data_IF_586432959435
#
_entry.id   IF_586432959435
#
_cell.length_a   1.000
_cell.length_b   1.000
_cell.length_c   1.000
_cell.angle_alpha   90.00
_cell.angle_beta   90.00
_cell.angle_gamma   90.00
#
_symmetry.space_group_name_H-M   'P 1'
#
loop_
_entity.id
_entity.type
_entity.pdbx_description
1 polymer ?
#
# COMPACT_ATOMS: atom_id res chain seq x y z
N UNK A 1 -53.64 60.06 -23.82
CA UNK A 1 -53.61 61.79 -23.68
C UNK A 1 -53.99 62.04 -22.30
N UNK A 2 -52.83 63.05 -21.78
CA UNK A 2 -53.34 64.13 -20.25
C UNK A 2 -53.04 62.61 -19.81
N UNK A 3 -52.12 63.14 -18.06
CA UNK A 3 -51.66 64.13 -17.98
C UNK A 3 -52.40 64.62 -15.89
N UNK A 4 -51.95 64.29 -15.12
CA UNK A 4 -50.24 64.37 -14.78
C UNK A 4 -49.97 64.70 -13.35
N UNK A 5 -48.59 64.62 -12.89
CA UNK A 5 -48.49 64.63 -11.56
C UNK A 5 -47.56 66.23 -11.51
N UNK A 6 -47.59 66.70 -10.23
CA UNK A 6 -47.13 67.27 -9.09
C UNK A 6 -47.39 66.88 -7.56
N UNK A 7 -46.93 67.32 -6.64
CA UNK A 7 -45.48 67.63 -6.16
C UNK A 7 -45.19 66.56 -4.23
N UNK A 8 -43.72 66.44 -4.07
CA UNK A 8 -42.84 67.33 -3.15
C UNK A 8 -42.98 68.25 -2.63
N UNK A 9 -42.40 67.74 -1.28
CA UNK A 9 -41.55 68.66 -0.19
C UNK A 9 -41.53 68.30 1.02
N UNK A 10 -40.72 67.50 1.56
CA UNK A 10 -39.38 67.53 2.26
C UNK A 10 -39.13 68.45 3.20
N UNK A 11 -37.86 67.41 4.37
CA UNK A 11 -37.88 68.52 5.38
C UNK A 11 -38.09 67.00 6.59
N UNK A 12 -36.68 66.15 6.56
CA UNK A 12 -36.13 66.32 7.91
C UNK A 12 -36.48 66.27 8.85
N UNK A 13 -36.29 65.77 9.60
CA UNK A 13 -34.97 65.65 11.13
C UNK A 13 -34.70 64.54 11.94
N UNK A 14 -33.72 64.13 12.27
CA UNK A 14 -33.55 63.63 14.10
C UNK A 14 -33.94 62.37 14.23
N UNK A 15 -33.14 61.01 14.28
CA UNK A 15 -33.08 59.96 15.68
C UNK A 15 -33.65 59.98 16.64
N UNK A 16 -33.72 58.78 17.21
CA UNK A 16 -32.76 58.52 17.92
C UNK A 16 -33.21 56.65 18.52
N UNK A 17 -32.04 56.34 18.87
CA UNK A 17 -31.82 54.53 19.30
C UNK A 17 -32.79 53.52 19.59
N UNK A 18 -33.11 52.39 19.83
CA UNK A 18 -33.37 51.73 20.50
C UNK A 18 -33.45 50.23 20.19
N UNK A 19 -32.17 49.86 20.07
CA UNK A 19 -31.80 48.17 19.86
C UNK A 19 -32.05 47.44 20.77
N UNK A 20 -33.37 46.24 21.13
CA UNK A 20 -33.69 45.34 21.54
C UNK A 20 -33.14 44.16 21.31
N UNK A 21 -31.73 44.17 21.46
CA UNK A 21 -31.15 42.38 21.01
C UNK A 21 -31.77 41.76 22.03
N UNK A 22 -32.59 40.71 21.60
CA UNK A 22 -33.43 39.54 22.15
C UNK A 22 -31.90 38.78 21.82
N UNK A 23 -31.43 38.59 23.27
CA UNK A 23 -30.43 37.33 23.53
C UNK A 23 -30.95 36.55 23.01
N UNK A 24 -30.88 35.89 22.30
CA UNK A 24 -31.03 34.11 21.62
C UNK A 24 -29.23 34.04 22.51
N UNK A 25 -29.24 33.44 23.64
CA UNK A 25 -28.07 32.39 24.36
C UNK A 25 -28.25 30.55 23.34
N UNK A 26 -28.08 30.80 22.45
CA UNK A 26 -27.92 29.89 21.51
C UNK A 26 -26.28 29.12 21.87
N UNK A 27 -26.14 28.18 22.33
CA UNK A 27 -25.05 27.75 23.33
C UNK A 27 -24.85 27.11 22.24
N UNK A 28 -23.33 27.52 21.00
CA UNK A 28 -22.69 27.15 20.07
C UNK A 28 -21.95 26.19 21.42
N UNK A 29 -22.41 24.86 21.34
CA UNK A 29 -21.31 23.94 22.11
C UNK A 29 -20.65 23.71 20.62
N UNK A 30 -19.55 24.60 20.43
CA UNK A 30 -18.24 24.74 19.43
C UNK A 30 -17.63 23.15 20.02
N UNK A 31 -18.28 21.91 19.82
CA UNK A 31 -18.07 20.41 19.61
C UNK A 31 -16.53 20.34 18.48
N UNK A 32 -15.62 20.83 18.91
CA UNK A 32 -14.75 20.37 18.08
C UNK A 32 -14.81 19.60 17.57
N UNK A 33 -15.22 19.04 15.99
CA UNK A 33 -14.80 17.68 15.44
C UNK A 33 -13.68 16.39 16.66
N UNK A 34 -14.45 15.57 16.97
CA UNK A 34 -13.58 14.58 17.76
C UNK A 34 -12.15 14.52 16.40
N UNK A 35 -11.13 14.52 17.27
CA UNK A 35 -9.91 14.88 16.22
C UNK A 35 -9.57 13.36 15.54
N UNK A 36 -9.18 13.75 14.22
CA UNK A 36 -8.98 12.22 13.73
C UNK A 36 -7.80 11.18 14.58
N UNK A 37 -8.05 10.35 14.96
CA UNK A 37 -6.82 9.65 15.39
C UNK A 37 -5.64 9.70 14.55
N UNK A 38 -4.42 10.12 14.81
CA UNK A 38 -3.75 10.19 14.07
C UNK A 38 -3.47 9.08 13.82
N UNK A 39 -2.86 8.91 12.14
CA UNK A 39 -2.68 7.33 11.68
C UNK A 39 -1.70 6.83 12.11
N UNK A 40 -1.92 5.15 12.68
CA UNK A 40 -0.84 4.83 13.39
C UNK A 40 0.29 4.48 13.09
N UNK A 41 1.26 4.85 13.65
CA UNK A 41 2.83 5.49 13.21
C UNK A 41 3.23 3.44 12.55
N UNK A 42 3.71 3.91 11.38
CA UNK A 42 3.93 2.45 10.36
C UNK A 42 5.43 2.40 11.33
N UNK A 43 5.26 1.18 11.54
CA UNK A 43 7.05 0.92 12.03
C UNK A 43 7.65 -0.35 11.16
N UNK A 44 7.37 -0.52 10.03
CA UNK A 44 7.72 -1.19 9.15
C UNK A 44 7.67 -0.60 7.89
N UNK A 45 8.85 -1.40 7.14
CA UNK A 45 9.44 -0.65 5.65
C UNK A 45 9.57 -1.72 4.72
N UNK A 46 9.19 -1.45 3.46
CA UNK A 46 9.87 -2.43 2.24
C UNK A 46 11.38 -2.03 1.38
N UNK A 47 12.13 -2.97 1.46
CA UNK A 47 13.85 -2.82 0.31
C UNK A 47 13.54 -4.03 -0.81
N UNK A 48 12.98 -3.27 -1.76
CA UNK A 48 12.63 -3.86 -2.81
C UNK A 48 14.07 -3.90 -3.85
N UNK A 49 14.00 -5.02 -4.66
CA UNK A 49 14.78 -5.28 -5.63
C UNK A 49 14.40 -6.16 -7.06
N UNK A 50 14.71 -6.23 -8.09
CA UNK A 50 14.32 -6.59 -9.01
C UNK A 50 15.41 -8.04 -9.96
N UNK A 51 15.59 -8.96 -10.52
CA UNK A 51 16.45 -10.02 -10.97
C UNK A 51 16.56 -9.22 -11.69
N UNK A 52 18.24 -9.41 -12.84
CA UNK A 52 18.67 -8.79 -14.11
C UNK A 52 18.38 -8.35 -15.13
N UNK A 53 18.04 -7.23 -15.47
CA UNK A 53 16.90 -6.97 -16.99
C UNK A 53 15.77 -6.82 -16.77
N UNK A 54 14.93 -6.84 -15.39
CA UNK A 54 13.42 -6.31 -14.49
C UNK A 54 13.94 -4.88 -14.25
N UNK A 55 13.40 -3.99 -14.97
CA UNK A 55 12.79 -2.83 -14.40
C UNK A 55 11.86 -2.51 -12.82
N UNK A 56 12.26 -2.20 -11.71
CA UNK A 56 11.60 -1.91 -10.93
C UNK A 56 10.51 -1.08 -10.89
N UNK A 57 11.08 0.42 -11.50
CA UNK A 57 10.31 1.55 -11.99
C UNK A 57 9.35 1.29 -12.91
N UNK A 58 9.31 0.13 -13.71
CA UNK A 58 8.25 0.43 -14.79
C UNK A 58 6.98 0.54 -13.94
N UNK A 59 5.60 0.16 -14.74
CA UNK A 59 4.22 0.47 -14.22
C UNK A 59 4.17 -1.03 -13.67
N UNK A 60 4.45 -2.01 -14.01
CA UNK A 60 4.03 -3.75 -13.92
C UNK A 60 4.63 -3.76 -12.56
N UNK A 61 6.11 -3.31 -12.32
CA UNK A 61 6.34 -3.45 -11.00
C UNK A 61 6.29 -2.43 -10.08
N UNK A 62 5.42 -1.70 -10.47
CA UNK A 62 4.71 -0.83 -9.48
C UNK A 62 3.37 -0.66 -8.94
N UNK A 63 2.75 -1.99 -9.94
CA UNK A 63 1.48 -2.29 -9.36
C UNK A 63 1.65 -4.07 -8.95
N UNK A 64 2.61 -4.59 -8.82
CA UNK A 64 2.54 -5.48 -8.28
C UNK A 64 3.29 -5.48 -7.07
N UNK A 65 4.52 -4.46 -6.70
CA UNK A 65 4.89 -3.82 -5.40
C UNK A 65 3.16 -3.36 -4.98
N UNK A 66 2.42 -2.62 -5.50
CA UNK A 66 1.39 -1.82 -4.23
C UNK A 66 0.40 -3.16 -4.26
N UNK A 67 0.14 -3.96 -5.00
CA UNK A 67 -0.62 -5.21 -4.89
C UNK A 67 -0.31 -5.71 -3.20
N UNK A 68 1.18 -5.78 -3.14
CA UNK A 68 1.65 -6.64 -2.52
C UNK A 68 1.93 -5.67 -0.85
N UNK A 69 2.21 -4.38 -0.71
CA UNK A 69 2.07 -3.71 -0.22
C UNK A 69 0.22 -3.02 0.67
N UNK A 70 -0.36 -3.29 -0.13
CA UNK A 70 -1.34 -2.96 -0.09
C UNK A 70 -2.48 -4.14 0.83
N UNK A 71 -1.81 -5.06 0.33
CA UNK A 71 -2.38 -6.56 1.05
C UNK A 71 -1.84 -6.42 2.50
N UNK A 72 -0.82 -6.27 2.65
CA UNK A 72 0.08 -6.05 4.21
C UNK A 72 -0.71 -4.85 5.51
N UNK A 73 -0.89 -3.73 4.39
CA UNK A 73 -1.72 -3.01 5.08
C UNK A 73 -3.26 -2.95 5.49
N UNK A 74 -3.94 -4.01 4.66
CA UNK A 74 -5.20 -4.34 4.59
C UNK A 74 -5.22 -5.61 5.77
N UNK A 75 -4.24 -6.13 6.21
CA UNK A 75 -4.33 -7.24 7.34
C UNK A 75 -3.83 -6.11 8.35
N UNK A 76 -2.70 -4.94 8.67
CA UNK A 76 -2.66 -4.71 9.45
C UNK A 76 -3.59 -3.42 9.96
N UNK A 77 -4.45 -2.38 8.97
CA UNK A 77 -5.25 -1.58 9.14
C UNK A 77 -6.61 -2.33 8.81
N UNK A 78 -7.03 -2.95 8.21
CA UNK A 78 -8.79 -3.20 7.23
C UNK A 78 -8.33 -2.30 6.15
N UNK A 79 -9.19 -2.97 5.22
CA UNK A 79 -9.27 -2.52 3.68
C UNK A 79 -9.42 -1.20 3.08
N UNK A 80 -10.03 -0.92 4.19
CA UNK A 80 -10.58 0.84 4.22
C UNK A 80 -9.54 2.18 4.49
N UNK A 81 -7.89 1.47 5.04
CA UNK A 81 -6.94 2.32 5.12
C UNK A 81 -5.61 1.54 4.54
N UNK A 82 -5.97 0.65 3.38
CA UNK A 82 -5.02 0.35 2.07
C UNK A 82 -4.96 1.36 1.81
N UNK A 83 -3.60 0.97 0.80
CA UNK A 83 -3.45 1.72 -0.60
C UNK A 83 -4.91 2.63 -1.03
N UNK A 84 -5.13 3.93 -1.43
CA UNK A 84 -5.86 4.13 -2.67
C UNK A 84 -6.26 3.39 -3.70
N UNK A 85 -7.59 2.80 -4.14
CA UNK A 85 -7.98 1.89 -4.84
C UNK A 85 -7.71 0.65 -4.32
N UNK A 86 -7.15 0.26 -3.42
CA UNK A 86 -6.72 -1.47 -3.40
C UNK A 86 -8.13 -2.12 -3.50
N UNK A 87 -9.01 -1.70 -2.50
CA UNK A 87 -10.03 -1.84 -2.48
C UNK A 87 -10.97 -2.37 -3.44
N UNK A 88 -11.14 -1.54 -4.43
CA UNK A 88 -11.82 -1.71 -5.52
C UNK A 88 -10.74 -2.86 -6.43
N UNK A 89 -9.36 -2.62 -6.61
CA UNK A 89 -8.88 -3.44 -7.44
C UNK A 89 -8.86 -5.08 -7.10
N UNK A 90 -9.24 -5.18 -5.60
CA UNK A 90 -9.24 -6.88 -5.27
C UNK A 90 -10.81 -6.90 -5.16
N UNK A 91 -11.58 -6.12 -5.53
CA UNK A 91 -13.15 -6.62 -5.32
C UNK A 91 -13.84 -6.56 -4.34
N UNK A 92 -13.23 -5.60 -3.21
CA UNK A 92 -13.80 -5.22 -2.16
C UNK A 92 -14.04 -6.03 -1.04
N UNK A 93 -13.87 -5.73 0.23
CA UNK A 93 -13.97 -6.97 1.66
C UNK A 93 -14.53 -7.51 1.41
N UNK A 94 -13.78 -8.88 1.30
CA UNK A 94 -14.62 -10.17 1.94
C UNK A 94 -14.05 -10.74 3.19
N UNK A 95 -14.56 -11.78 3.59
CA UNK A 95 -13.93 -12.86 4.25
C UNK A 95 -14.32 -13.90 3.18
N UNK A 96 -12.78 -14.89 2.76
CA UNK A 96 -12.87 -15.64 1.53
C UNK A 96 -12.19 -16.62 1.95
N UNK A 97 -12.69 -17.87 1.49
CA UNK A 97 -11.85 -19.29 1.31
C UNK A 97 -11.37 -19.17 -0.04
N UNK A 98 -11.03 -18.18 -1.06
CA UNK A 98 -10.75 -17.88 -2.80
C UNK A 98 -9.19 -17.84 -2.09
N UNK A 99 -8.84 -19.10 -2.80
CA UNK A 99 -7.32 -19.29 -2.64
C UNK A 99 -6.31 -18.70 -3.50
N UNK A 100 -7.33 -18.16 -4.52
CA UNK A 100 -6.43 -17.34 -5.23
C UNK A 100 -5.97 -15.88 -4.68
N UNK A 101 -6.57 -15.43 -3.00
CA UNK A 101 -6.28 -14.45 -2.07
C UNK A 101 -5.75 -14.78 -1.30
N UNK A 102 -4.11 -14.49 -0.58
CA UNK A 102 -3.77 -14.60 0.94
C UNK A 102 -4.89 -14.00 1.49
N UNK A 103 -5.26 -14.68 2.55
CA UNK A 103 -6.38 -14.83 3.51
C UNK A 103 -7.15 -13.62 4.05
N UNK A 104 -5.81 -12.64 4.52
CA UNK A 104 -6.05 -11.42 5.09
C UNK A 104 -6.17 -10.45 3.58
N UNK A 105 -5.89 -10.31 2.25
CA UNK A 105 -5.52 -9.12 1.27
C UNK A 105 -7.18 -8.71 1.07
N UNK A 106 -8.15 -9.11 2.05
CA UNK A 106 -9.40 -8.68 1.59
C UNK A 106 -9.97 -8.42 2.93
N UNK A 107 -9.42 -8.50 3.87
CA UNK A 107 -10.18 -8.46 5.65
C UNK A 107 -11.02 -6.49 5.41
N UNK A 108 -11.76 -6.51 5.96
CA UNK A 108 -12.72 -5.01 6.11
C UNK A 108 -11.72 -4.89 7.32
N UNK A 109 -11.72 -6.02 8.53
CA UNK A 109 -11.55 -5.36 9.39
C UNK A 109 -9.81 -5.70 9.95
N UNK A 110 -8.85 -5.22 10.82
CA UNK A 110 -7.59 -5.15 11.02
C UNK A 110 -7.53 -6.58 12.09
N UNK A 111 -6.44 -7.06 12.08
CA UNK A 111 -6.14 -8.19 12.60
C UNK A 111 -5.53 -7.54 13.83
N UNK A 112 -6.07 -7.84 15.28
CA UNK A 112 -5.34 -7.62 16.55
C UNK A 112 -4.00 -7.90 17.22
N UNK A 113 -2.91 -7.71 16.10
CA UNK A 113 -1.40 -7.78 16.11
C UNK A 113 -0.92 -6.25 16.69
N UNK A 114 -0.12 -6.53 17.68
CA UNK A 114 0.81 -4.99 18.23
C UNK A 114 1.79 -5.25 16.91
N UNK A 115 1.61 -3.63 15.78
CA UNK A 115 2.88 -3.91 15.08
C UNK A 115 4.33 -3.82 15.46
N UNK A 116 5.37 -4.66 14.69
CA UNK A 116 6.27 -4.85 15.08
C UNK A 116 7.83 -4.30 14.27
N UNK A 117 8.87 -3.59 14.60
CA UNK A 117 9.71 -3.25 13.77
C UNK A 117 10.08 -4.23 12.80
N UNK A 118 9.93 -3.66 11.50
CA UNK A 118 10.47 -5.03 10.91
C UNK A 118 11.19 -4.41 9.28
N UNK A 119 11.18 -5.10 8.62
CA UNK A 119 11.66 -4.68 7.16
C UNK A 119 11.25 -5.93 6.37
N UNK A 120 10.76 -5.60 5.16
CA UNK A 120 10.67 -6.72 4.42
C UNK A 120 11.33 -6.45 3.24
N UNK A 121 12.03 -7.43 3.06
CA UNK A 121 12.98 -7.31 1.82
C UNK A 121 12.35 -8.38 0.71
N UNK A 122 11.95 -7.99 -0.46
CA UNK A 122 10.99 -8.23 -1.40
C UNK A 122 11.88 -8.53 -2.74
N UNK A 123 12.24 -8.99 -3.54
CA UNK A 123 12.47 -9.36 -4.99
C UNK A 123 11.60 -10.01 -6.10
N UNK A 124 11.60 -8.94 -6.58
CA UNK A 124 10.44 -9.45 -8.21
C UNK A 124 11.27 -9.92 -9.36
N UNK A 125 10.65 -11.28 -9.46
CA UNK A 125 11.11 -12.33 -10.55
C UNK A 125 10.06 -12.62 -11.17
N UNK A 126 10.25 -13.00 -12.64
CA UNK A 126 9.69 -13.85 -13.45
C UNK A 126 8.05 -12.95 -13.84
N UNK A 127 8.54 -11.49 -13.99
CA UNK A 127 7.38 -10.35 -14.43
C UNK A 127 7.37 -10.52 -15.89
N UNK A 128 6.13 -11.19 -16.09
CA UNK A 128 5.77 -11.52 -17.16
C UNK A 128 4.43 -10.11 -17.55
N UNK A 129 4.26 -9.40 -19.29
CA UNK A 129 3.17 -8.94 -19.51
C UNK A 129 2.80 -8.99 -20.87
N UNK A 130 1.37 -9.71 -20.96
CA UNK A 130 1.33 -10.02 -22.36
C UNK A 130 -0.56 -9.25 -22.70
N UNK A 131 -0.15 -8.75 -23.54
CA UNK A 131 -1.86 -8.22 -23.46
C UNK A 131 -2.19 -7.00 -22.57
N UNK A 132 -3.27 -7.32 -21.99
CA UNK A 132 -3.74 -6.99 -21.33
C UNK A 132 -3.47 -7.38 -19.11
N UNK A 133 -2.58 -8.81 -19.40
CA UNK A 133 -2.49 -9.09 -17.96
C UNK A 133 -0.96 -8.61 -17.55
N UNK A 134 -0.44 -8.80 -16.08
CA UNK A 134 0.73 -8.95 -15.55
C UNK A 134 0.59 -9.78 -14.74
N UNK A 135 1.79 -10.76 -14.71
CA UNK A 135 2.31 -11.92 -13.99
C UNK A 135 3.10 -11.75 -13.18
N UNK A 136 3.34 -11.91 -12.16
CA UNK A 136 4.76 -11.85 -11.47
C UNK A 136 4.96 -12.72 -10.45
N UNK A 137 6.35 -13.21 -10.14
CA UNK A 137 6.79 -13.72 -8.70
C UNK A 137 7.36 -12.84 -7.64
N UNK A 138 6.96 -13.00 -6.53
CA UNK A 138 7.91 -11.84 -5.69
C UNK A 138 8.25 -12.74 -4.47
N UNK A 139 9.76 -13.26 -4.70
CA UNK A 139 10.35 -13.64 -3.11
C UNK A 139 10.83 -12.83 -2.00
N UNK A 140 10.35 -13.44 -1.07
CA UNK A 140 10.63 -12.37 0.30
C UNK A 140 11.18 -13.49 1.31
N UNK A 141 11.86 -12.25 2.23
CA UNK A 141 12.04 -12.41 3.26
C UNK A 141 12.06 -11.63 4.32
N UNK A 142 12.07 -11.41 5.85
CA UNK A 142 11.54 -9.86 6.72
C UNK A 142 13.20 -10.26 7.83
N UNK A 143 13.52 -9.07 8.41
CA UNK A 143 14.32 -8.91 9.37
C UNK A 143 14.03 -8.07 10.54
N UNK A 144 13.70 -8.17 11.83
CA UNK A 144 13.34 -7.36 12.18
C UNK A 144 14.51 -6.46 13.45
N UNK A 145 14.05 -5.42 13.90
CA UNK A 145 14.44 -4.27 14.71
C UNK A 145 15.04 -4.89 16.14
N UNK A 146 14.20 -5.60 16.98
CA UNK A 146 14.17 -5.60 18.06
C UNK A 146 14.13 -6.94 18.59
N UNK A 147 14.01 -8.28 17.76
CA UNK A 147 13.98 -9.88 18.03
C UNK A 147 14.84 -10.13 16.94
N UNK A 148 15.04 -11.79 17.73
CA UNK A 148 15.58 -12.72 16.92
C UNK A 148 14.23 -13.76 16.75
N UNK A 149 13.58 -13.43 15.56
CA UNK A 149 12.32 -14.19 15.15
C UNK A 149 12.78 -15.27 14.21
N UNK A 150 12.82 -16.70 14.56
CA UNK A 150 12.71 -18.04 13.95
C UNK A 150 12.18 -17.95 12.34
N UNK A 151 11.17 -17.09 12.24
CA UNK A 151 10.21 -17.78 11.83
C UNK A 151 10.56 -17.73 10.09
N UNK A 152 11.64 -17.24 9.55
CA UNK A 152 12.25 -17.93 7.85
C UNK A 152 12.74 -18.49 7.67
N UNK A 153 13.31 -19.59 8.62
CA UNK A 153 13.36 -21.08 8.51
C UNK A 153 12.52 -22.14 8.21
N UNK A 154 12.35 -22.74 6.59
CA UNK A 154 13.04 -22.49 6.12
C UNK A 154 12.91 -21.46 4.88
N UNK A 155 13.90 -20.17 3.82
CA UNK A 155 13.53 -19.50 3.53
C UNK A 155 12.86 -20.19 2.26
N UNK A 156 11.27 -19.30 2.39
CA UNK A 156 10.43 -19.43 0.99
C UNK A 156 9.28 -19.01 1.38
N UNK A 157 9.30 -17.55 1.59
CA UNK A 157 8.47 -16.70 1.52
C UNK A 157 7.94 -16.48 0.01
N UNK A 158 7.16 -16.72 -0.94
CA UNK A 158 7.05 -16.04 -2.25
C UNK A 158 5.40 -16.27 -2.54
N UNK A 159 5.02 -15.05 -2.96
CA UNK A 159 3.99 -14.46 -3.54
C UNK A 159 3.44 -14.38 -4.87
N UNK A 160 2.56 -15.38 -5.85
CA UNK A 160 2.11 -14.97 -7.09
C UNK A 160 1.10 -13.78 -6.83
N UNK A 161 0.97 -13.19 -8.08
CA UNK A 161 0.52 -12.03 -8.28
C UNK A 161 0.14 -11.73 -9.99
N UNK A 162 -0.93 -11.52 -10.04
CA UNK A 162 -1.73 -11.53 -11.30
C UNK A 162 -2.68 -10.61 -11.55
N UNK A 163 -2.26 -8.90 -12.16
CA UNK A 163 -3.37 -8.23 -12.68
C UNK A 163 -4.13 -8.38 -13.88
N UNK A 164 -5.27 -7.95 -14.47
CA UNK A 164 -5.83 -8.14 -15.20
C UNK A 164 -6.74 -6.09 -15.36
N UNK A 165 -6.40 -5.85 -17.08
CA UNK A 165 -6.56 -4.50 -17.35
C UNK A 165 -7.83 -5.10 -17.96
N UNK A 166 -9.09 -4.50 -17.64
CA UNK A 166 -10.62 -4.31 -18.18
C UNK A 166 -10.04 -3.81 -19.72
N UNK A 167 -10.85 -4.56 -20.75
CA UNK A 167 -10.60 -3.91 -22.44
C UNK A 167 -11.18 -2.59 -21.93
N UNK A 168 -10.15 -1.71 -22.83
CA UNK A 168 -10.40 -0.25 -22.80
C UNK A 168 -10.90 0.42 -21.26
N UNK A 169 -10.19 -0.31 -20.40
CA UNK A 169 -9.51 0.54 -19.36
C UNK A 169 -8.06 0.78 -19.53
N UNK A 170 -8.06 2.03 -18.72
CA UNK A 170 -6.45 2.69 -18.75
C UNK A 170 -5.13 2.23 -18.38
N UNK A 171 -4.38 2.38 -18.83
CA UNK A 171 -3.10 0.99 -18.33
C UNK A 171 -2.44 2.20 -17.58
N UNK A 172 -2.59 3.34 -17.64
CA UNK A 172 -1.70 4.67 -16.42
C UNK A 172 -0.05 4.42 -16.69
N UNK A 173 0.33 5.60 -16.23
CA UNK A 173 1.64 5.84 -16.29
C UNK A 173 2.16 5.55 -14.87
N UNK A 174 3.58 5.35 -14.98
CA UNK A 174 4.68 4.93 -13.68
C UNK A 174 4.64 6.03 -12.68
N UNK A 175 4.80 5.91 -11.79
CA UNK A 175 5.71 6.82 -11.15
C UNK A 175 7.03 7.41 -11.55
N UNK A 176 7.29 8.65 -11.09
CA UNK A 176 9.12 8.96 -11.38
C UNK A 176 9.90 7.78 -10.56
N UNK A 177 10.86 7.44 -11.22
CA UNK A 177 12.07 6.42 -10.49
C UNK A 177 12.51 7.21 -9.60
N UNK A 178 12.40 6.33 -8.23
CA UNK A 178 13.50 6.84 -7.13
C UNK A 178 14.59 6.63 -7.11
N UNK A 179 15.17 7.98 -7.06
CA UNK A 179 16.50 8.19 -7.59
C UNK A 179 17.96 8.04 -6.59
N UNK A 180 17.94 7.65 -5.12
CA UNK A 180 18.82 7.42 -4.44
C UNK A 180 18.05 6.70 -2.87
N UNK A 181 18.36 4.90 -3.32
CA UNK A 181 18.18 4.26 -1.79
C UNK A 181 18.92 4.07 -0.91
N UNK A 182 19.96 4.98 -0.88
CA UNK A 182 20.13 5.90 0.66
C UNK A 182 19.29 7.16 1.18
N UNK A 183 18.40 7.68 0.74
CA UNK A 183 17.91 8.53 1.07
C UNK A 183 16.62 8.30 1.36
N UNK A 184 15.50 8.69 1.95
CA UNK A 184 14.13 8.76 2.18
C UNK A 184 13.30 9.99 2.35
N UNK A 185 12.50 10.45 1.93
CA UNK A 185 11.23 11.22 2.86
C UNK A 185 10.65 10.34 3.96
N UNK A 186 10.71 10.96 5.23
CA UNK A 186 10.08 10.60 6.25
C UNK A 186 9.07 10.26 5.99
N UNK A 187 7.62 10.62 5.26
CA UNK A 187 6.59 9.66 4.91
C UNK A 187 6.46 9.06 3.76
N UNK A 188 7.90 8.36 3.38
CA UNK A 188 7.84 7.37 1.94
C UNK A 188 7.02 6.01 2.78
N UNK A 189 7.20 5.98 3.70
CA UNK A 189 6.35 4.58 4.26
C UNK A 189 4.94 4.13 4.09
N UNK A 190 3.96 5.55 3.97
CA UNK A 190 2.94 5.69 4.41
C UNK A 190 2.19 5.45 3.15
N UNK A 191 0.88 5.14 2.58
CA UNK A 191 0.44 4.75 1.56
C UNK A 191 0.47 5.84 0.73
N UNK A 192 0.68 5.97 -0.95
CA UNK A 192 0.51 6.65 -1.72
C UNK A 192 -0.91 7.63 -1.66
N UNK A 193 -0.83 9.15 -1.63
CA UNK A 193 -1.78 9.87 -1.83
C UNK A 193 -2.67 9.78 -3.14
N UNK A 194 -2.49 8.83 -4.00
CA UNK A 194 -3.28 8.46 -5.36
C UNK A 194 -3.63 7.16 -5.40
N UNK A 195 -4.35 6.87 -6.02
CA UNK A 195 -4.96 5.10 -6.97
C UNK A 195 -3.81 4.70 -7.75
N UNK A 196 -3.05 4.13 -7.02
CA UNK A 196 -2.08 3.28 -7.83
C UNK A 196 -2.53 2.33 -8.68
N UNK A 197 -3.41 1.75 -9.03
CA UNK A 197 -4.25 0.49 -9.37
C UNK A 197 -5.00 1.18 -10.82
N UNK A 198 -5.58 2.46 -10.50
CA UNK A 198 -6.72 2.83 -11.54
C UNK A 198 -7.29 2.17 -11.68
N UNK A 199 -7.58 1.15 -13.71
CA UNK A 199 -8.56 0.57 -14.28
C UNK A 199 -8.24 -1.18 -14.05
N UNK A 200 -6.76 -1.42 -13.14
CA UNK A 200 -6.50 -2.61 -13.41
C UNK A 200 -6.89 -2.99 -11.71
N UNK A 201 -7.53 -4.59 -12.44
CA UNK A 201 -7.92 -5.88 -10.98
C UNK A 201 -7.54 -6.69 -10.86
N UNK A 202 -6.93 -7.10 -9.64
CA UNK A 202 -5.64 -8.25 -9.19
C UNK A 202 -6.85 -9.34 -9.46
N UNK A 203 -6.25 -10.29 -9.79
CA UNK A 203 -6.84 -11.60 -9.71
C UNK A 203 -6.58 -12.44 -8.79
N UNK A 204 -5.29 -12.50 -8.90
CA UNK A 204 -4.28 -13.23 -7.23
C UNK A 204 -3.28 -12.63 -6.62
N UNK A 205 -3.41 -12.80 -5.56
CA UNK A 205 -2.62 -12.14 -5.12
C UNK A 205 -2.08 -13.26 -3.70
N UNK A 206 -1.14 -14.20 -4.09
CA UNK A 206 -1.26 -15.81 -3.25
C UNK A 206 0.03 -15.97 -2.64
N UNK A 207 0.50 -16.02 -1.38
CA UNK A 207 1.50 -17.07 -0.66
C UNK A 207 1.45 -18.33 -1.37
N UNK A 208 2.77 -18.42 -2.17
CA UNK A 208 2.38 -19.76 -2.37
C UNK A 208 3.16 -21.34 -1.47
N UNK A 209 2.28 -21.74 -1.20
CA UNK A 209 2.28 -23.12 0.01
C UNK A 209 3.50 -23.79 -0.25
N UNK A 210 4.35 -23.70 0.77
CA UNK A 210 5.26 -24.95 0.31
C UNK A 210 4.85 -26.40 0.54
N UNK A 211 4.53 -27.29 -0.66
CA UNK A 211 4.31 -27.79 -0.45
C UNK A 211 5.03 -29.12 -2.15
N UNK A 212 4.66 -30.68 -1.96
CA UNK A 212 5.47 -31.33 -3.19
C UNK A 212 4.24 -30.67 -4.72
N UNK A 213 3.03 -30.25 -4.43
CA UNK A 213 2.32 -29.70 -5.42
C UNK A 213 2.27 -28.20 -5.75
N UNK A 214 3.06 -27.87 -4.67
CA UNK A 214 3.43 -26.12 -5.04
C UNK A 214 4.63 -26.00 -4.99
N UNK A 215 5.79 -26.20 -5.93
CA UNK A 215 7.11 -25.53 -5.54
C UNK A 215 6.82 -23.76 -5.73
N UNK A 216 8.02 -23.50 -4.95
CA UNK A 216 8.51 -21.95 -4.95
C UNK A 216 9.12 -21.63 -6.14
N UNK A 217 9.18 -20.77 -6.96
CA UNK A 217 9.95 -20.33 -8.29
C UNK A 217 11.05 -20.41 -7.86
N UNK A 218 11.94 -20.84 -8.94
CA UNK A 218 13.63 -21.26 -9.04
C UNK A 218 14.03 -20.51 -8.93
N UNK A 219 13.63 -19.00 -9.58
CA UNK A 219 14.34 -17.36 -10.26
C UNK A 219 14.72 -16.97 -8.22
N UNK A 220 13.44 -17.56 -7.35
CA UNK A 220 14.08 -16.99 -5.96
C UNK A 220 15.19 -17.58 -5.38
N UNK A 221 15.54 -19.02 -5.91
CA UNK A 221 17.39 -19.09 -5.36
C UNK A 221 17.85 -18.87 -5.35
N UNK A 222 18.63 -18.27 -6.48
CA UNK A 222 20.07 -17.37 -7.09
C UNK A 222 19.90 -16.00 -5.86
N UNK A 223 19.03 -15.30 -5.74
CA UNK A 223 18.21 -14.44 -4.95
C UNK A 223 18.85 -14.58 -3.40
N UNK A 224 18.12 -15.59 -2.84
CA UNK A 224 18.51 -15.77 -1.05
C UNK A 224 19.82 -16.34 -1.17
N UNK A 225 20.29 -17.28 -2.10
CA UNK A 225 21.74 -17.77 -2.06
C UNK A 225 22.80 -16.55 -1.96
N UNK A 226 22.41 -15.28 -2.68
CA UNK A 226 23.70 -14.41 -2.63
C UNK A 226 23.29 -13.73 -1.47
N UNK A 227 22.17 -13.87 -0.58
CA UNK A 227 21.95 -13.00 0.84
C UNK A 227 22.18 -14.03 2.11
N UNK A 228 22.11 -14.84 1.84
CA UNK A 228 22.29 -16.56 2.73
C UNK A 228 23.25 -17.16 2.02
N UNK A 229 24.91 -16.64 1.79
CA UNK A 229 25.30 -18.26 1.01
C UNK A 229 25.88 -19.53 1.81
N UNK A 230 25.33 -19.59 3.58
CA UNK A 230 25.48 -20.91 4.32
C UNK A 230 24.40 -21.28 4.18
N UNK A 231 23.49 -21.41 3.59
CA UNK A 231 21.99 -21.87 3.63
C UNK A 231 21.70 -22.37 2.78
N UNK A 232 21.36 -24.34 3.36
CA UNK A 232 21.54 -25.15 2.27
C UNK A 232 20.10 -25.35 1.13
N UNK A 233 20.58 -25.04 -0.19
CA UNK A 233 19.33 -25.45 -1.01
C UNK A 233 18.81 -26.87 -0.73
N UNK A 234 17.26 -26.77 -1.45
CA UNK A 234 16.17 -27.79 -0.82
C UNK A 234 15.99 -27.64 -2.26
N UNK A 235 16.44 -28.47 -3.43
CA UNK A 235 15.60 -28.72 -4.81
C UNK A 235 14.35 -29.01 -4.90
N UNK A 236 14.24 -30.23 -4.09
CA UNK A 236 12.33 -30.61 -4.07
C UNK A 236 11.54 -29.76 -3.96
N UNK A 237 12.08 -27.98 -3.28
CA UNK A 237 11.05 -27.30 -3.15
C UNK A 237 11.08 -26.08 -3.29
N UNK A 238 12.18 -25.92 -3.72
CA UNK A 238 13.27 -24.35 -3.97
C UNK A 238 13.45 -24.12 -2.99
N UNK A 239 13.86 -24.01 -2.04
CA UNK A 239 13.75 -23.47 -0.40
C UNK A 239 15.22 -23.59 -0.06
N UNK A 240 15.50 -22.44 0.91
CA UNK A 240 16.79 -23.02 1.56
C UNK A 240 16.60 -23.12 2.98
N UNK A 241 17.30 -24.24 3.49
CA UNK A 241 17.61 -24.20 5.13
C UNK A 241 18.68 -23.80 5.44
N UNK A 242 18.12 -22.88 6.75
CA UNK A 242 18.92 -22.06 7.69
C UNK A 242 20.03 -23.47 8.26
N UNK A 243 21.15 -23.72 8.37
CA UNK A 243 22.15 -24.64 8.98
C UNK A 243 21.40 -24.63 10.88
N UNK A 244 21.67 -25.95 11.32
CA UNK A 244 21.47 -25.91 12.85
C UNK A 244 22.35 -24.80 13.35
N UNK A 245 21.28 -24.26 14.57
CA UNK A 245 21.84 -23.22 15.59
C UNK A 245 21.75 -21.74 14.87
N UNK A 246 21.28 -21.92 13.36
CA UNK A 246 21.22 -20.64 12.99
C UNK A 246 20.25 -19.59 13.39
N UNK A 247 20.72 -18.53 13.82
CA UNK A 247 19.82 -17.32 14.04
C UNK A 247 19.85 -16.12 13.74
N UNK A 248 18.57 -15.39 13.58
CA UNK A 248 18.75 -14.36 12.68
C UNK A 248 19.41 -12.97 12.72
N UNK A 249 20.21 -12.36 11.83
CA UNK A 249 20.53 -10.73 12.60
C UNK A 249 19.42 -10.04 12.44
N UNK A 250 19.48 -9.42 13.80
CA UNK A 250 18.61 -8.23 13.66
C UNK A 250 19.09 -7.05 13.00
N UNK A 251 18.34 -6.26 12.21
CA UNK A 251 18.69 -4.53 11.37
C UNK A 251 17.67 -3.81 11.81
N UNK A 252 18.49 -2.60 11.96
CA UNK A 252 17.39 -1.48 12.04
C UNK A 252 16.26 -1.48 10.95
N UNK A 253 15.24 -1.15 11.03
CA UNK A 253 14.59 -0.81 10.20
C UNK A 253 14.84 -0.10 8.85
N UNK A 254 15.09 -0.76 7.59
CA UNK A 254 15.61 0.03 6.69
C UNK A 254 14.59 1.18 6.28
N UNK A 255 15.33 2.26 5.32
CA UNK A 255 14.41 3.02 4.28
C UNK A 255 13.66 2.24 3.54
N UNK A 256 12.32 2.80 3.51
CA UNK A 256 11.48 2.25 2.39
C UNK A 256 11.95 2.56 0.59
N UNK A 257 12.26 1.84 0.15
CA UNK A 257 13.02 1.53 -1.23
C UNK A 257 12.16 0.65 -2.51
N UNK A 258 11.84 1.11 -3.52
CA UNK A 258 11.48 2.32 -3.91
C UNK A 258 10.72 3.09 -2.80
N UNK A 259 10.31 4.75 -2.88
CA UNK A 259 9.60 5.10 -2.61
C UNK A 259 8.42 4.98 -3.36
N UNK A 260 6.98 5.62 -2.98
CA UNK A 260 5.82 6.00 -3.54
C UNK A 260 5.46 7.20 -4.02
N UNK A 261 6.58 7.52 -5.22
CA UNK A 261 6.65 9.34 -5.76
C UNK A 261 5.38 8.58 -6.62
N UNK A 262 4.52 10.03 -6.63
CA UNK A 262 3.16 9.91 -7.50
C UNK A 262 3.51 10.68 -9.17
N UNK A 263 2.66 10.11 -10.07
CA UNK A 263 3.01 10.67 -11.91
C UNK A 263 2.79 12.08 -11.49
N UNK A 264 4.10 12.49 -12.68
CA UNK A 264 4.10 14.38 -12.10
C UNK A 264 2.71 15.18 -13.24
N UNK A 265 1.78 14.22 -13.21
CA UNK A 265 0.31 14.81 -14.25
C UNK A 265 -0.58 14.19 -13.60
N UNK A 266 -1.73 14.73 -13.53
CA UNK A 266 -2.58 14.08 -12.56
C UNK A 266 -3.53 13.01 -14.04
N UNK A 267 -3.77 12.01 -13.62
CA UNK A 267 -4.20 11.01 -14.34
C UNK A 267 -5.72 10.80 -14.83
#
# INVERSE_FOLDING_TARGET
>A
MSGSRPARHAVQAIAVVATILLGATACTNDTEPPAEPNPPELVHSHAWSTEPGTDLFSREAELVRASIEGAEMTLLFGIDNSFPGYSEAVGGPRETTDDRFHRSARWKYPVDVAPIPVTFFRHLVDLEVVDNRITASVCGYRLFADREDRMFNPLSEAIHVELDLPSGGNYGAAGPPDGDPATSDPDAQNPPGWNVFGDWRIQTLRLIPVSPDHTIPESCLPWWSSRFPEFERRTELNILNAPDGWAPPTQPVALQYPEWIGPTENQ
#
